data_IF_928405920903
#
_entry.id   IF_928405920903
#
_cell.length_a   1.000
_cell.length_b   1.000
_cell.length_c   1.000
_cell.angle_alpha   90.00
_cell.angle_beta   90.00
_cell.angle_gamma   90.00
#
_symmetry.space_group_name_H-M   'P 1'
#
loop_
_entity.id
_entity.type
_entity.pdbx_description
1 polymer ?
#
# COMPACT_ATOMS: atom_id res chain seq x y z
N UNK A 1 -10.72 -10.51 10.77
CA UNK A 1 -8.88 -11.00 10.66
C UNK A 1 -8.24 -10.04 9.93
N UNK A 2 -7.03 -9.17 10.82
CA UNK A 2 -6.42 -8.74 9.87
C UNK A 2 -5.36 -9.43 9.38
N UNK A 3 -5.36 -9.70 7.73
CA UNK A 3 -4.58 -10.50 7.63
C UNK A 3 -3.20 -10.17 7.28
N UNK A 4 -2.11 -11.28 7.21
CA UNK A 4 -0.93 -11.02 7.05
C UNK A 4 -0.12 -10.77 5.56
N UNK A 5 1.00 -9.82 5.85
CA UNK A 5 1.39 -9.23 4.37
C UNK A 5 2.50 -10.56 4.03
N UNK A 6 2.11 -11.42 3.19
CA UNK A 6 3.02 -12.47 2.28
C UNK A 6 3.35 -11.99 1.30
N UNK A 7 4.37 -13.23 0.49
CA UNK A 7 4.95 -13.29 -0.84
C UNK A 7 3.55 -13.53 -1.90
N UNK A 8 2.36 -13.86 -1.55
CA UNK A 8 0.82 -14.31 -2.40
C UNK A 8 0.27 -12.99 -2.38
N UNK A 9 0.76 -11.85 -1.45
CA UNK A 9 0.16 -10.61 -1.81
C UNK A 9 0.92 -9.48 -3.01
N UNK A 10 1.69 -10.65 -3.77
CA UNK A 10 2.72 -9.49 -4.67
C UNK A 10 2.03 -9.38 -5.54
N UNK A 11 1.60 -8.10 -6.71
CA UNK A 11 1.06 -7.73 -7.78
C UNK A 11 -0.45 -8.01 -7.30
N UNK A 12 -1.01 -7.88 -6.03
CA UNK A 12 -2.18 -7.40 -5.05
C UNK A 12 -2.58 -6.06 -5.43
N UNK A 13 -3.13 -5.48 -5.80
CA UNK A 13 -3.82 -4.08 -5.67
C UNK A 13 -4.04 -3.47 -4.57
N UNK A 14 -3.47 -2.49 -3.91
CA UNK A 14 -3.29 -1.39 -2.59
C UNK A 14 -4.74 -0.24 -2.92
N UNK A 15 -5.15 -0.16 -2.11
CA UNK A 15 -6.71 0.69 -2.63
C UNK A 15 -6.76 0.70 -0.32
N UNK A 16 -7.27 2.67 -0.81
CA UNK A 16 -7.42 3.45 0.32
C UNK A 16 -8.92 2.96 1.31
N UNK A 17 -9.24 2.87 2.37
CA UNK A 17 -10.60 2.89 3.05
C UNK A 17 -11.81 3.29 2.14
N UNK A 18 -11.74 4.29 1.44
CA UNK A 18 -12.55 4.45 0.45
C UNK A 18 -13.03 3.42 -0.92
N UNK A 19 -11.97 2.85 -1.23
CA UNK A 19 -11.65 1.53 -1.88
C UNK A 19 -11.26 2.54 -2.83
N UNK A 20 -10.35 3.58 -2.95
CA UNK A 20 -9.22 4.11 -3.96
C UNK A 20 -7.90 3.53 -4.39
N UNK A 21 -8.09 3.25 -5.27
CA UNK A 21 -6.63 2.66 -6.09
C UNK A 21 -5.60 3.33 -5.87
N UNK A 22 -4.67 3.27 -5.04
CA UNK A 22 -3.51 3.57 -4.75
C UNK A 22 -2.37 3.11 -5.77
N UNK A 23 -2.31 2.03 -5.75
CA UNK A 23 -1.24 1.28 -6.47
C UNK A 23 -1.06 -0.14 -6.82
N UNK A 24 -0.05 -1.18 -6.89
CA UNK A 24 0.15 -2.73 -6.76
C UNK A 24 1.02 -2.62 -6.47
N UNK A 25 1.01 -3.74 -5.16
CA UNK A 25 2.43 -4.53 -4.55
C UNK A 25 3.73 -4.76 -5.47
N UNK A 26 4.85 -4.58 -5.41
CA UNK A 26 5.68 -4.48 -6.11
C UNK A 26 6.44 -6.15 -5.06
N UNK A 27 6.27 -5.75 -4.39
CA UNK A 27 7.49 -6.51 -3.55
C UNK A 27 6.84 -7.30 -1.80
N UNK A 28 7.31 -7.92 -1.19
CA UNK A 28 6.80 -8.20 0.00
C UNK A 28 7.80 -8.80 0.57
N UNK A 29 8.39 -8.18 1.71
CA UNK A 29 9.66 -8.50 2.39
C UNK A 29 9.08 -8.72 4.13
N UNK A 30 9.12 -9.90 4.59
CA UNK A 30 8.34 -9.98 5.69
C UNK A 30 7.15 -9.36 5.91
N UNK A 31 7.13 -8.66 7.06
CA UNK A 31 5.99 -8.00 7.45
C UNK A 31 5.58 -6.78 6.79
N UNK A 32 6.13 -6.38 5.78
CA UNK A 32 6.75 -4.53 4.84
C UNK A 32 5.99 -5.11 3.37
N UNK A 33 5.25 -4.22 2.49
CA UNK A 33 5.02 -4.61 1.32
C UNK A 33 5.41 -3.41 0.69
N UNK A 34 6.11 -3.36 -0.30
CA UNK A 34 6.94 -2.44 -1.35
C UNK A 34 5.68 -2.17 -2.49
N UNK A 35 5.34 -1.11 -2.62
CA UNK A 35 4.41 -0.79 -3.55
C UNK A 35 4.56 0.29 -4.26
N UNK A 36 3.73 -0.24 -5.24
CA UNK A 36 4.34 0.47 -6.64
C UNK A 36 3.18 1.68 -6.97
N UNK A 37 3.20 2.86 -6.69
CA UNK A 37 1.98 4.04 -6.53
C UNK A 37 1.94 4.40 -8.03
N UNK A 38 0.70 4.38 -8.08
CA UNK A 38 -0.17 5.18 -9.25
C UNK A 38 0.13 6.54 -9.53
N UNK A 39 0.82 6.70 -10.51
CA UNK A 39 0.94 7.95 -10.90
C UNK A 39 0.08 9.15 -10.64
N UNK A 40 -1.89 8.74 -10.61
CA UNK A 40 -2.82 9.82 -10.33
C UNK A 40 -3.04 10.06 -9.50
N UNK A 41 -2.39 9.34 -8.62
CA UNK A 41 -2.82 9.00 -6.69
C UNK A 41 -1.51 9.48 -5.33
N UNK A 42 -0.48 9.00 -6.31
CA UNK A 42 0.89 8.90 -5.54
C UNK A 42 0.98 10.15 -5.22
N UNK A 43 0.59 11.02 -5.52
CA UNK A 43 1.16 12.93 -4.86
C UNK A 43 0.29 13.17 -3.49
N UNK A 44 -0.90 12.57 -3.66
CA UNK A 44 -1.63 12.94 -2.52
C UNK A 44 -1.73 11.87 -1.38
N UNK A 45 -1.01 10.22 -1.75
CA UNK A 45 -0.84 9.44 -0.50
C UNK A 45 0.48 9.74 0.27
N UNK A 46 1.57 10.44 -0.54
CA UNK A 46 2.63 10.77 -0.24
C UNK A 46 2.65 11.85 1.08
N UNK A 47 1.86 12.34 0.51
CA UNK A 47 1.90 14.16 0.99
C UNK A 47 0.34 13.82 2.31
N UNK A 48 0.07 13.03 2.42
CA UNK A 48 -1.20 12.67 3.77
C UNK A 48 -0.49 11.40 4.62
N UNK A 49 0.54 10.89 3.70
CA UNK A 49 1.20 9.36 4.66
C UNK A 49 2.57 9.94 5.37
N UNK A 50 3.50 11.20 4.59
CA UNK A 50 4.34 11.91 5.33
C UNK A 50 5.34 11.00 4.82
N UNK A 51 5.46 10.16 3.69
CA UNK A 51 6.44 9.47 3.34
C UNK A 51 7.56 10.23 2.33
N UNK A 52 8.21 11.04 2.69
CA UNK A 52 9.03 11.44 1.98
C UNK A 52 10.34 10.48 1.15
N UNK A 53 9.60 9.97 -0.10
CA UNK A 53 9.95 8.98 -1.31
C UNK A 53 11.81 9.02 -0.98
N UNK A 54 12.26 8.24 -0.26
CA UNK A 54 14.06 7.97 -0.52
C UNK A 54 14.44 7.84 -2.15
N UNK A 55 13.23 7.25 -3.43
CA UNK A 55 13.31 6.82 -4.31
C UNK A 55 12.12 6.92 -5.00
N UNK A 56 11.77 7.85 -5.52
CA UNK A 56 10.52 8.25 -6.41
C UNK A 56 9.65 6.98 -6.82
N UNK A 57 9.74 5.85 -6.75
CA UNK A 57 9.50 4.78 -7.55
C UNK A 57 8.61 3.56 -6.68
N UNK A 58 8.29 3.59 -5.37
CA UNK A 58 8.31 2.89 -4.53
C UNK A 58 7.69 2.87 -3.18
N UNK A 59 6.51 3.20 -2.45
CA UNK A 59 6.37 3.64 -0.81
C UNK A 59 6.16 1.96 -0.25
N UNK A 60 6.69 2.06 1.27
CA UNK A 60 6.74 1.11 2.07
C UNK A 60 5.25 0.73 2.85
N UNK A 61 4.77 -0.32 2.77
CA UNK A 61 3.43 -0.32 3.83
C UNK A 61 3.59 -1.63 4.68
N UNK A 62 3.21 -0.91 5.94
CA UNK A 62 3.51 -1.83 7.20
C UNK A 62 1.69 -2.33 7.65
N UNK A 63 2.06 -3.26 8.39
CA UNK A 63 0.35 -3.70 8.89
C UNK A 63 0.13 -3.05 9.70
N UNK A 64 0.95 -1.98 10.30
CA UNK A 64 -0.17 -0.78 11.19
C UNK A 64 -0.92 -0.35 10.72
N UNK A 65 -0.33 0.06 9.04
CA UNK A 65 -1.16 0.61 7.98
C UNK A 65 -2.44 0.30 7.52
N UNK A 66 -2.91 -1.25 7.21
CA UNK A 66 -3.32 -2.13 7.24
C UNK A 66 -4.52 -2.32 7.63
N UNK A 67 -5.74 -2.23 6.93
CA UNK A 67 -7.09 -2.32 7.43
C UNK A 67 -7.63 -3.71 7.01
N UNK A 68 -7.17 -4.15 5.95
CA UNK A 68 -7.96 -5.46 5.45
C UNK A 68 -6.45 -5.67 4.29
N UNK A 69 -6.16 -7.33 4.36
CA UNK A 69 -5.29 -8.10 3.45
C UNK A 69 -6.64 -9.25 3.00
N UNK A 70 -7.22 -9.18 1.87
CA UNK A 70 -8.05 -10.34 1.63
C UNK A 70 -7.90 -10.39 0.18
N UNK A 71 -8.61 -10.06 -1.02
CA UNK A 71 -8.30 -9.34 -2.52
C UNK A 71 -7.52 -8.57 -2.96
N UNK A 72 -7.95 -7.31 -2.05
CA UNK A 72 -7.12 -6.37 -2.10
C UNK A 72 -6.72 -5.88 -0.67
N UNK A 73 -5.34 -5.11 -0.85
CA UNK A 73 -4.93 -4.86 0.49
C UNK A 73 -5.63 -3.17 0.56
N UNK A 74 -6.26 -3.06 1.68
CA UNK A 74 -6.95 -2.10 1.75
C UNK A 74 -6.44 -1.38 3.51
N UNK A 75 -5.82 -0.10 3.27
CA UNK A 75 -4.85 0.81 4.13
C UNK A 75 -5.93 1.55 4.69
N UNK A 76 -5.81 1.56 6.25
CA UNK A 76 -6.24 2.55 7.30
C UNK A 76 -6.18 3.73 7.14
N UNK A 77 -7.51 4.60 6.73
CA UNK A 77 -7.29 6.28 6.84
C UNK A 77 -7.67 6.21 5.04
N UNK A 78 -8.51 7.43 4.95
CA UNK A 78 -8.70 7.66 3.71
C UNK A 78 -7.45 8.75 3.17
N UNK A 79 -7.26 8.36 1.96
CA UNK A 79 -5.60 9.53 1.29
C UNK A 79 -6.08 9.62 0.02
#
# INVERSE_FOLDING_TARGET
MNGTLTGDDVGKTVVDAAGKELGIVAKVDGNRAAVDPNPSVAEHVFASLGIEGEDEEDYVVTESMLESVDDEIVLQGTL
#
